data_IF_161277009171
#
_entry.id   IF_161277009171
#
_cell.length_a   1.000
_cell.length_b   1.000
_cell.length_c   1.000
_cell.angle_alpha   90.00
_cell.angle_beta   90.00
_cell.angle_gamma   90.00
#
_symmetry.space_group_name_H-M   'P 1'
#
loop_
_entity.id
_entity.type
_entity.pdbx_description
1 polymer ?
#
# COMPACT_ATOMS: atom_id res chain seq x y z
N UNK A 1 6.18 -17.01 6.29
CA UNK A 1 7.89 -16.81 5.96
C UNK A 1 7.30 -16.32 4.64
N UNK A 2 6.80 -17.00 3.93
CA UNK A 2 6.78 -16.76 1.84
C UNK A 2 6.12 -14.87 2.18
N UNK A 3 5.42 -13.92 2.60
CA UNK A 3 5.47 -12.73 2.74
C UNK A 3 6.27 -12.11 2.88
N UNK A 4 7.37 -12.32 3.46
CA UNK A 4 8.90 -11.43 4.22
C UNK A 4 9.77 -11.83 3.21
N UNK A 5 9.43 -13.44 2.48
CA UNK A 5 11.07 -13.60 1.29
C UNK A 5 10.38 -12.97 -0.22
N UNK A 6 9.34 -12.38 0.10
CA UNK A 6 9.28 -11.14 -0.87
C UNK A 6 9.54 -10.02 -0.41
N UNK A 7 9.83 -9.42 0.27
CA UNK A 7 10.41 -8.06 0.60
C UNK A 7 11.93 -7.60 0.81
N UNK A 8 12.43 -9.21 1.13
CA UNK A 8 14.30 -9.05 1.54
C UNK A 8 14.74 -9.01 0.12
N UNK A 9 14.46 -9.62 -1.33
CA UNK A 9 14.91 -8.83 -2.40
C UNK A 9 15.40 -7.03 -2.13
N UNK A 10 14.60 -6.32 -1.50
CA UNK A 10 14.60 -4.98 -1.66
C UNK A 10 15.71 -4.84 -0.88
N UNK A 11 16.16 -5.17 -0.26
CA UNK A 11 17.26 -5.16 0.44
C UNK A 11 18.58 -5.18 -0.34
N UNK A 12 18.72 -5.70 -1.51
CA UNK A 12 19.70 -5.99 -2.31
C UNK A 12 19.47 -5.59 -3.74
N UNK A 13 18.55 -4.30 -3.70
CA UNK A 13 18.16 -3.52 -4.76
C UNK A 13 19.67 -2.26 -4.56
N UNK A 14 19.60 -1.98 -6.14
CA UNK A 14 20.62 -0.45 -6.53
C UNK A 14 20.55 0.44 -4.90
N UNK A 15 21.30 1.25 -4.96
CA UNK A 15 21.84 2.49 -3.84
C UNK A 15 20.30 3.10 -3.91
N UNK A 16 19.88 3.88 -4.91
CA UNK A 16 18.71 4.42 -4.78
C UNK A 16 16.94 4.04 -4.42
N UNK A 17 17.10 2.97 -5.15
CA UNK A 17 15.62 2.17 -5.17
C UNK A 17 15.90 1.93 -3.18
N UNK A 18 16.86 1.25 -2.85
CA UNK A 18 17.22 1.13 -1.22
C UNK A 18 16.96 2.14 -0.26
N UNK A 19 17.56 3.57 -1.12
CA UNK A 19 17.49 4.59 -0.42
C UNK A 19 15.84 4.75 -0.37
N UNK A 20 15.20 4.44 -0.94
CA UNK A 20 13.88 5.06 -1.23
C UNK A 20 12.81 3.95 -0.25
N UNK A 21 13.10 2.72 -0.51
CA UNK A 21 12.66 1.48 -0.27
C UNK A 21 13.03 0.37 0.48
N UNK A 22 14.11 0.58 1.17
CA UNK A 22 14.79 -0.31 1.91
C UNK A 22 14.25 -0.61 3.45
N UNK A 23 14.19 0.89 4.03
CA UNK A 23 13.41 1.11 5.15
C UNK A 23 11.79 0.01 5.37
N UNK A 24 11.00 0.70 4.19
CA UNK A 24 9.81 0.07 4.32
C UNK A 24 10.05 -1.47 4.37
N UNK A 25 10.52 -1.68 3.61
CA UNK A 25 11.18 -3.65 3.14
C UNK A 25 11.36 -3.89 4.28
N UNK A 26 12.75 -3.43 5.44
CA UNK A 26 12.94 -4.02 6.92
C UNK A 26 11.74 -3.86 7.55
N UNK A 27 11.12 -2.73 7.85
CA UNK A 27 9.58 -2.70 8.93
C UNK A 27 8.92 -3.51 8.07
N UNK A 28 8.41 -4.00 7.10
CA UNK A 28 7.06 -5.03 6.59
C UNK A 28 7.66 -6.43 7.16
N UNK A 29 9.05 -6.68 6.35
CA UNK A 29 9.40 -8.07 6.85
C UNK A 29 9.82 -8.44 8.03
N UNK A 30 10.01 -7.61 8.61
CA UNK A 30 10.17 -7.59 10.45
C UNK A 30 9.05 -7.79 10.86
N UNK A 31 8.34 -7.10 10.83
CA UNK A 31 6.44 -7.10 11.47
C UNK A 31 5.85 -8.55 11.09
N UNK A 32 6.20 -9.17 9.73
CA UNK A 32 5.45 -10.32 9.33
C UNK A 32 6.50 -11.08 10.03
N UNK A 33 7.47 -11.02 10.45
CA UNK A 33 8.40 -11.91 11.13
C UNK A 33 7.89 -12.32 12.59
N UNK A 34 8.21 -11.24 13.34
CA UNK A 34 7.35 -10.59 14.97
C UNK A 34 5.87 -11.55 14.54
N UNK A 35 5.30 -10.76 14.13
CA UNK A 35 3.81 -11.47 13.78
C UNK A 35 3.62 -12.62 13.69
N UNK A 36 4.69 -13.39 12.99
CA UNK A 36 4.66 -15.24 12.89
C UNK A 36 5.05 -15.79 14.17
N UNK A 37 6.16 -15.30 14.95
CA UNK A 37 6.57 -15.44 15.91
C UNK A 37 5.64 -15.40 17.01
N UNK A 38 4.81 -14.28 16.80
CA UNK A 38 3.82 -14.38 18.33
C UNK A 38 2.38 -15.24 17.67
N UNK A 39 2.36 -15.46 16.70
CA UNK A 39 1.41 -16.66 16.23
C UNK A 39 1.62 -18.10 16.83
N UNK A 40 2.85 -18.38 16.59
CA UNK A 40 3.07 -19.62 17.38
C UNK A 40 3.40 -19.58 18.82
N UNK A 41 4.05 -18.75 19.22
CA UNK A 41 4.03 -18.80 20.54
C UNK A 41 3.73 -18.72 21.50
N UNK A 42 2.59 -17.22 21.22
CA UNK A 42 1.56 -16.73 22.09
C UNK A 42 -0.12 -16.91 22.15
N UNK A 43 -0.66 -17.22 20.78
CA UNK A 43 -1.35 -17.23 20.74
C UNK A 43 -1.49 -18.97 21.20
N UNK A 44 -1.14 -20.04 20.91
CA UNK A 44 -1.44 -20.99 21.29
C UNK A 44 -1.13 -21.06 23.28
N UNK A 45 -0.09 -19.82 23.50
CA UNK A 45 -0.46 -19.60 24.98
C UNK A 45 -1.69 -19.33 25.90
N UNK A 46 -1.99 -18.09 25.07
CA UNK A 46 -3.48 -17.61 25.17
C UNK A 46 -4.62 -18.56 25.41
N UNK A 47 -4.90 -19.73 23.99
CA UNK A 47 -5.73 -20.20 23.63
C UNK A 47 -5.60 -21.60 24.85
N UNK A 48 -4.88 -21.73 25.64
CA UNK A 48 -4.79 -22.51 26.64
C UNK A 48 -5.12 -22.45 28.20
N UNK A 49 -4.53 -21.12 28.36
CA UNK A 49 -4.48 -20.43 29.19
C UNK A 49 -6.58 -19.47 29.54
N UNK A 50 -6.84 -18.99 28.50
CA UNK A 50 -8.63 -18.52 28.43
C UNK A 50 -8.79 -19.08 27.63
N UNK A 51 -9.33 -20.62 27.60
CA UNK A 51 -10.70 -21.17 27.74
C UNK A 51 -11.83 -20.93 28.12
N UNK A 52 -12.40 -19.38 27.69
CA UNK A 52 -13.35 -19.19 28.05
C UNK A 52 -14.39 -20.02 27.61
N UNK A 53 -15.47 -20.86 28.71
CA UNK A 53 -16.36 -21.48 28.77
C UNK A 53 -17.45 -21.21 28.46
N UNK A 54 -17.43 -20.64 26.88
CA UNK A 54 -18.90 -19.96 26.13
C UNK A 54 -20.59 -20.77 26.79
N UNK A 55 -20.54 -22.16 27.26
CA UNK A 55 -21.57 -22.39 28.10
C UNK A 55 -22.57 -21.99 29.00
N UNK A 56 -22.14 -20.86 29.57
CA UNK A 56 -23.39 -20.17 30.02
C UNK A 56 -22.64 -18.41 30.40
N UNK A 57 -22.88 -17.46 28.48
CA UNK A 57 -23.08 -15.92 28.85
C UNK A 57 -24.60 -15.52 28.45
N UNK A 58 -24.89 -15.49 29.52
CA UNK A 58 -26.49 -15.04 29.74
C UNK A 58 -26.65 -14.00 29.43
N UNK A 59 -26.33 -14.23 27.92
CA UNK A 59 -26.84 -12.34 26.85
C UNK A 59 -28.63 -11.78 27.41
N UNK A 60 -28.71 -10.68 28.42
CA UNK A 60 -30.00 -10.26 28.06
C UNK A 60 -30.66 -10.43 26.93
N UNK A 61 -31.89 -10.83 27.05
CA UNK A 61 -32.73 -11.16 26.00
C UNK A 61 -33.37 -10.14 25.16
N UNK A 62 -32.99 -9.23 25.14
CA UNK A 62 -33.73 -7.89 24.33
C UNK A 62 -32.59 -7.62 23.08
N UNK A 63 -30.73 -7.76 24.10
CA UNK A 63 -29.67 -7.50 23.17
C UNK A 63 -29.52 -8.80 22.32
N UNK A 64 -29.53 -10.17 22.89
CA UNK A 64 -29.91 -11.39 22.10
C UNK A 64 -30.97 -11.72 21.18
N UNK A 65 -31.72 -11.04 21.04
CA UNK A 65 -32.57 -11.28 19.50
C UNK A 65 -32.20 -10.73 18.58
N UNK A 66 -31.89 -9.65 18.44
CA UNK A 66 -31.31 -8.45 17.69
C UNK A 66 -29.47 -8.91 17.15
N UNK A 67 -28.99 -9.36 18.14
CA UNK A 67 -27.76 -9.95 17.85
C UNK A 67 -27.97 -11.41 16.79
N UNK A 68 -28.80 -12.00 17.27
CA UNK A 68 -29.42 -13.41 16.57
C UNK A 68 -29.69 -12.77 15.53
N UNK A 69 -30.99 -11.88 15.53
CA UNK A 69 -30.93 -11.61 13.58
C UNK A 69 -29.70 -11.28 12.83
N UNK A 70 -28.64 -10.34 12.89
CA UNK A 70 -27.71 -9.85 12.68
C UNK A 70 -26.64 -11.33 12.54
N UNK A 71 -26.56 -11.60 13.75
CA UNK A 71 -25.82 -13.32 13.31
C UNK A 71 -25.91 -13.85 12.46
N UNK A 72 -27.11 -14.15 12.77
CA UNK A 72 -28.12 -15.19 11.21
C UNK A 72 -28.19 -14.48 10.19
N UNK A 73 -27.82 -13.03 9.59
CA UNK A 73 -27.70 -12.78 8.70
C UNK A 73 -26.37 -12.68 8.24
N UNK A 74 -25.61 -12.11 8.78
CA UNK A 74 -23.93 -12.42 8.48
C UNK A 74 -23.19 -13.86 8.73
N UNK A 75 -24.24 -14.79 9.09
CA UNK A 75 -23.66 -16.82 8.89
C UNK A 75 -24.39 -16.61 7.70
N UNK A 76 -25.76 -16.67 7.30
CA UNK A 76 -26.19 -16.49 5.78
C UNK A 76 -25.94 -16.29 4.73
N UNK A 77 -24.85 -14.84 4.85
CA UNK A 77 -24.39 -14.31 3.77
C UNK A 77 -23.12 -14.93 3.75
N UNK A 78 -22.10 -15.39 5.07
CA UNK A 78 -21.39 -16.13 4.68
C UNK A 78 -21.61 -17.45 3.82
N UNK A 79 -22.30 -17.99 4.79
CA UNK A 79 -22.38 -19.75 4.23
C UNK A 79 -22.80 -19.36 2.61
N UNK A 80 -23.81 -18.71 2.14
CA UNK A 80 -23.97 -18.30 0.70
C UNK A 80 -22.60 -17.97 -0.40
N UNK A 81 -22.17 -16.97 0.23
CA UNK A 81 -20.72 -16.98 -0.24
C UNK A 81 -19.74 -17.84 -0.48
N UNK A 82 -19.90 -18.63 0.99
CA UNK A 82 -18.65 -19.67 0.77
C UNK A 82 -19.21 -21.09 -0.22
N UNK A 83 -20.62 -21.07 -0.32
CA UNK A 83 -20.96 -21.96 -1.28
C UNK A 83 -21.23 -21.62 -2.74
N UNK A 84 -21.34 -20.41 -2.93
CA UNK A 84 -21.07 -19.55 -4.54
C UNK A 84 -19.92 -20.12 -4.83
N UNK A 85 -18.51 -20.22 -3.73
CA UNK A 85 -17.30 -19.96 -4.09
C UNK A 85 -16.87 -21.02 -4.33
N UNK A 86 -17.64 -22.36 -3.66
CA UNK A 86 -17.22 -23.63 -3.78
C UNK A 86 -17.76 -24.69 -5.24
N UNK A 87 -18.97 -23.63 -5.59
CA UNK A 87 -19.55 -24.13 -6.84
C UNK A 87 -18.43 -23.75 -8.27
N UNK A 88 -17.77 -22.39 -7.93
CA UNK A 88 -17.19 -22.16 -8.77
C UNK A 88 -15.83 -22.66 -9.02
N UNK A 89 -15.11 -23.19 -7.86
CA UNK A 89 -13.80 -24.23 -8.13
C UNK A 89 -14.33 -25.60 -8.14
N UNK A 90 -15.64 -26.17 -8.22
CA UNK A 90 -15.85 -27.60 -8.99
C UNK A 90 -15.95 -26.94 -10.15
N UNK A 91 -16.81 -26.04 -10.61
CA UNK A 91 -16.77 -25.82 -11.94
C UNK A 91 -15.16 -26.19 -12.79
N UNK A 92 -14.43 -24.41 -11.98
CA UNK A 92 -13.42 -25.02 -12.64
C UNK A 92 -12.41 -25.93 -12.81
N UNK A 93 -12.77 -26.72 -11.70
CA UNK A 93 -11.74 -28.22 -11.64
C UNK A 93 -12.40 -29.26 -12.78
N UNK A 94 -13.74 -29.05 -13.30
CA UNK A 94 -14.35 -30.05 -14.53
C UNK A 94 -14.16 -29.56 -15.35
N UNK A 95 -13.49 -28.52 -15.37
CA UNK A 95 -13.21 -27.78 -17.19
C UNK A 95 -12.30 -27.06 -17.12
N UNK A 96 -10.87 -28.00 -16.73
CA UNK A 96 -9.28 -26.87 -16.32
C UNK A 96 -9.39 -26.03 -17.35
N UNK A 97 -9.01 -26.85 -19.02
CA UNK A 97 -8.54 -26.25 -19.85
C UNK A 97 -9.60 -24.63 -20.21
N UNK A 98 -10.62 -24.70 -19.75
CA UNK A 98 -11.17 -23.12 -19.88
C UNK A 98 -10.81 -22.33 -18.85
N UNK A 99 -10.73 -22.52 -17.39
CA UNK A 99 -10.14 -22.28 -16.19
C UNK A 99 -8.76 -21.33 -17.12
N UNK A 100 -7.86 -22.51 -17.22
CA UNK A 100 -6.33 -21.73 -17.37
C UNK A 100 -6.55 -20.68 -18.61
N UNK A 101 -7.54 -20.99 -19.78
CA UNK A 101 -7.39 -20.06 -20.43
C UNK A 101 -8.07 -18.74 -20.31
N UNK A 102 -8.83 -18.69 -18.91
CA UNK A 102 -9.12 -17.32 -18.32
C UNK A 102 -8.37 -16.86 -17.70
N UNK A 103 -8.12 -17.45 -16.82
CA UNK A 103 -6.17 -17.23 -16.19
C UNK A 103 -5.18 -16.62 -17.07
N UNK A 104 -5.04 -17.57 -18.41
CA UNK A 104 -3.94 -16.80 -18.96
C UNK A 104 -4.34 -15.32 -19.72
N UNK A 105 -5.74 -15.15 -20.18
CA UNK A 105 -6.01 -13.84 -20.05
C UNK A 105 -6.30 -12.78 -19.23
N UNK A 106 -6.06 -13.21 -18.50
CA UNK A 106 -6.14 -12.09 -16.98
C UNK A 106 -4.52 -11.64 -16.59
N UNK A 107 -3.74 -12.69 -17.04
CA UNK A 107 -1.95 -12.17 -17.09
C UNK A 107 -2.01 -11.27 -18.14
N UNK A 108 -2.54 -11.45 -19.52
CA UNK A 108 -2.17 -10.76 -20.49
C UNK A 108 -2.91 -9.49 -20.15
N UNK A 109 -4.17 -9.01 -19.47
CA UNK A 109 -4.53 -8.20 -19.29
C UNK A 109 -3.82 -7.27 -18.29
N UNK A 110 -2.91 -7.86 -17.52
CA UNK A 110 -2.09 -7.50 -16.84
C UNK A 110 -0.84 -6.82 -17.12
N UNK A 111 -0.20 -7.71 -18.34
CA UNK A 111 0.58 -7.47 -18.76
C UNK A 111 0.43 -6.21 -19.83
N UNK A 112 -0.53 -6.12 -20.13
CA UNK A 112 -1.08 -5.15 -21.03
C UNK A 112 -0.89 -3.77 -20.72
N UNK A 113 -1.71 -3.81 -19.26
CA UNK A 113 -2.18 -2.39 -18.54
C UNK A 113 -0.55 -1.86 -17.97
N UNK A 114 0.47 -3.14 -17.68
CA UNK A 114 1.89 -2.55 -17.26
C UNK A 114 2.45 -1.82 -18.32
N UNK A 115 2.40 -2.57 -19.52
CA UNK A 115 2.97 -1.74 -20.82
C UNK A 115 2.19 0.02 -20.67
N UNK A 116 0.92 -0.10 -20.85
CA UNK A 116 0.39 1.40 -21.12
C UNK A 116 0.21 2.01 -20.10
N UNK A 117 0.71 1.71 -18.68
CA UNK A 117 1.42 2.67 -17.16
C UNK A 117 2.70 3.30 -17.61
N UNK A 118 2.26 4.58 -17.50
CA UNK A 118 3.49 5.87 -17.51
C UNK A 118 4.10 5.39 -16.41
N UNK A 119 5.46 5.07 -16.34
CA UNK A 119 5.98 4.59 -15.18
C UNK A 119 6.92 5.70 -15.23
N UNK A 120 6.62 6.51 -14.14
CA UNK A 120 7.90 7.46 -13.05
C UNK A 120 8.69 6.48 -12.24
N UNK A 121 9.52 7.17 -12.50
CA UNK A 121 11.03 6.52 -11.32
C UNK A 121 10.06 7.01 -9.80
N UNK A 122 9.96 7.98 -9.61
CA UNK A 122 9.59 8.51 -8.16
C UNK A 122 8.38 9.61 -8.46
N UNK A 123 7.20 9.42 -8.15
CA UNK A 123 6.55 10.62 -7.89
C UNK A 123 7.24 11.50 -7.37
N UNK A 124 6.54 13.16 -8.02
CA UNK A 124 7.62 14.03 -7.62
C UNK A 124 6.52 14.91 -6.56
N UNK A 125 7.45 14.27 -5.40
CA UNK A 125 7.25 14.69 -3.84
C UNK A 125 7.46 16.47 -4.47
N UNK A 126 5.64 16.71 -3.88
CA UNK A 126 5.97 18.35 -4.07
C UNK A 126 6.37 18.83 -2.72
N UNK A 127 8.15 19.25 -2.79
CA UNK A 127 8.80 20.12 -2.47
C UNK A 127 7.98 21.19 -1.96
N UNK A 128 7.94 22.37 -0.73
CA UNK A 128 7.09 23.03 -0.88
C UNK A 128 8.22 24.34 -1.21
N UNK A 129 9.22 24.12 -2.34
CA UNK A 129 10.63 24.66 -2.56
C UNK A 129 10.63 24.86 -4.17
N UNK A 130 10.21 25.83 -4.57
CA UNK A 130 10.69 25.48 -6.15
C UNK A 130 12.19 26.02 -6.43
N UNK A 131 13.26 25.19 -6.97
CA UNK A 131 14.22 25.13 -7.48
C UNK A 131 14.19 25.77 -9.07
N UNK A 132 14.99 26.80 -8.97
CA UNK A 132 15.04 27.38 -10.49
C UNK A 132 16.84 27.32 -10.75
N UNK A 133 17.09 27.17 -11.71
CA UNK A 133 19.04 26.91 -12.46
C UNK A 133 18.70 27.92 -13.57
N UNK A 134 19.36 28.94 -13.35
CA UNK A 134 19.41 29.89 -14.50
C UNK A 134 20.83 29.72 -14.91
N UNK A 135 20.86 29.65 -16.24
CA UNK A 135 22.16 29.20 -16.68
C UNK A 135 22.58 30.64 -17.45
N UNK A 136 23.53 31.83 -17.23
CA UNK A 136 24.52 32.31 -18.12
C UNK A 136 25.56 31.93 -18.87
N UNK A 137 25.65 32.66 -19.84
CA UNK A 137 26.04 32.76 -21.12
C UNK A 137 27.84 32.86 -20.69
N UNK A 138 28.47 31.89 -20.45
CA UNK A 138 29.85 32.42 -20.54
C UNK A 138 31.06 33.45 -20.93
N UNK A 139 31.04 34.79 -19.87
CA UNK A 139 31.89 35.78 -20.05
C UNK A 139 30.58 36.80 -19.85
N UNK A 140 29.72 36.52 -18.93
CA UNK A 140 28.54 37.24 -18.21
C UNK A 140 29.61 37.65 -16.81
N UNK A 141 29.44 39.23 -17.14
CA UNK A 141 29.66 40.02 -15.64
C UNK A 141 29.04 39.73 -14.37
N UNK A 142 29.47 39.23 -13.20
CA UNK A 142 29.07 39.17 -11.90
C UNK A 142 27.37 40.39 -11.64
N UNK A 143 27.94 41.76 -12.07
CA UNK A 143 26.51 42.79 -11.90
C UNK A 143 25.48 42.23 -12.34
N UNK A 144 26.13 41.98 -13.85
CA UNK A 144 24.80 41.46 -14.67
C UNK A 144 23.99 40.32 -14.38
N UNK A 145 24.65 39.02 -13.70
CA UNK A 145 24.21 38.18 -12.73
C UNK A 145 23.10 38.87 -11.91
N UNK A 146 23.58 39.44 -11.04
CA UNK A 146 23.13 39.70 -9.93
C UNK A 146 21.81 41.02 -10.32
N UNK A 147 22.00 41.37 -11.16
CA UNK A 147 20.65 41.94 -11.34
C UNK A 147 19.55 41.42 -12.03
N UNK A 148 19.96 40.49 -13.01
CA UNK A 148 18.86 39.50 -13.79
C UNK A 148 18.29 38.66 -12.62
N UNK A 149 19.04 37.98 -11.64
CA UNK A 149 18.90 37.23 -10.31
C UNK A 149 17.34 37.69 -9.57
N UNK A 150 17.88 38.71 -9.57
CA UNK A 150 17.52 40.24 -8.16
C UNK A 150 15.55 40.27 -9.41
N UNK A 151 15.88 40.89 -10.39
CA UNK A 151 14.62 40.66 -11.46
C UNK A 151 13.81 39.56 -11.40
N UNK A 152 14.53 38.64 -11.43
CA UNK A 152 13.61 36.87 -11.74
C UNK A 152 12.93 37.13 -9.95
N UNK A 153 13.86 36.80 -8.91
CA UNK A 153 13.05 37.23 -7.85
C UNK A 153 12.10 37.81 -7.44
N UNK A 154 12.51 38.87 -7.53
CA UNK A 154 11.22 40.13 -7.60
C UNK A 154 9.92 39.66 -8.00
N UNK A 155 9.85 39.06 -9.78
CA UNK A 155 8.48 38.81 -10.55
C UNK A 155 8.44 37.84 -9.80
N UNK A 156 8.98 36.87 -9.20
CA UNK A 156 8.43 35.71 -8.46
C UNK A 156 7.70 36.10 -7.37
N UNK A 157 8.25 36.90 -6.12
CA UNK A 157 7.70 37.62 -5.00
C UNK A 157 5.89 37.80 -5.21
N UNK A 158 5.75 38.51 -6.35
CA UNK A 158 4.15 38.68 -6.74
C UNK A 158 3.11 37.76 -6.79
N UNK A 159 3.69 36.58 -6.71
CA UNK A 159 2.79 35.65 -7.36
C UNK A 159 2.66 35.12 -5.52
N UNK A 160 1.32 35.21 -5.66
CA UNK A 160 0.21 34.77 -4.25
C UNK A 160 0.34 33.23 -3.49
N UNK A 161 1.04 32.47 -4.35
CA UNK A 161 1.55 30.83 -3.78
C UNK A 161 2.96 31.00 -3.02
N UNK A 162 3.92 31.75 -3.46
CA UNK A 162 5.37 32.11 -3.03
C UNK A 162 5.39 33.25 -1.36
N UNK A 163 3.60 33.93 -1.49
CA UNK A 163 3.85 34.47 -0.30
C UNK A 163 3.36 33.92 1.10
N UNK A 164 2.84 32.88 0.83
CA UNK A 164 2.54 31.58 1.85
C UNK A 164 3.52 31.15 2.87
N UNK A 165 4.44 30.67 1.79
CA UNK A 165 5.26 29.92 2.51
C UNK A 165 6.70 31.27 3.06
N UNK A 166 6.55 31.91 3.29
CA UNK A 166 7.74 32.82 3.86
C UNK A 166 7.53 33.07 4.92
N UNK A 167 6.12 32.99 5.46
CA UNK A 167 5.75 33.85 7.02
C UNK A 167 5.15 32.25 7.95
N UNK A 168 6.33 31.40 7.56
CA UNK A 168 6.58 30.56 8.73
C UNK A 168 7.78 30.51 9.98
#
# INVERSE_FOLDING_TARGET
MLVSGVFLPILFATKELKSIYGGLGLVLSGNFFISYLISITIIPGFRTKFQINVKNFDVPKIFAHNMNVLLYYVYRIKEDLIDKTLLIIEHSRKRPKVFLSVYILFILIGIYFYFISKNEFINKVEEKQLIGNVEFPSGTSFSRINTITEQIEKKYQDYIIFRKSIRK
#
